data_IF_471475213692
#
_entry.id   IF_471475213692
#
_cell.length_a   1.000
_cell.length_b   1.000
_cell.length_c   1.000
_cell.angle_alpha   90.00
_cell.angle_beta   90.00
_cell.angle_gamma   90.00
#
_symmetry.space_group_name_H-M   'P 1'
#
loop_
_entity.id
_entity.type
_entity.pdbx_description
1 polymer ?
#
# COMPACT_ATOMS: atom_id res chain seq x y z
N UNK A 1 9.22 -12.40 -4.69
CA UNK A 1 8.75 -11.73 -3.22
C UNK A 1 8.00 -11.29 -3.08
N UNK A 2 6.92 -11.06 -2.20
CA UNK A 2 5.81 -10.15 -2.40
C UNK A 2 6.50 -8.98 -1.80
N UNK A 3 6.01 -8.28 -2.96
CA UNK A 3 5.76 -6.26 -2.24
C UNK A 3 6.33 -6.16 -0.34
N UNK A 4 7.02 -5.63 0.29
CA UNK A 4 6.77 -5.16 1.82
C UNK A 4 5.52 -4.26 2.07
N UNK A 5 5.24 -2.94 1.19
CA UNK A 5 4.33 -2.59 0.96
C UNK A 5 2.93 -3.23 0.96
N UNK A 6 2.95 -4.16 -0.09
CA UNK A 6 1.32 -4.81 0.24
C UNK A 6 1.13 -5.72 1.28
N UNK A 7 2.26 -6.41 1.63
CA UNK A 7 2.59 -7.37 2.71
C UNK A 7 2.19 -6.28 3.79
N UNK A 8 2.18 -5.19 3.97
CA UNK A 8 2.03 -4.42 5.36
C UNK A 8 0.18 -3.99 5.28
N UNK A 9 -0.18 -3.63 4.00
CA UNK A 9 -1.29 -3.07 3.67
C UNK A 9 -2.39 -4.38 4.37
N UNK A 10 -1.64 -5.83 3.90
CA UNK A 10 -2.71 -7.21 4.23
C UNK A 10 -2.68 -6.92 5.70
N UNK A 11 -1.38 -7.05 6.19
CA UNK A 11 -1.26 -7.03 7.71
C UNK A 11 -2.18 -6.06 8.79
N UNK A 12 -2.76 -4.48 7.82
CA UNK A 12 -3.47 -3.80 8.64
C UNK A 12 -4.59 -4.28 8.60
N UNK A 13 -5.53 -5.80 7.97
CA UNK A 13 -6.64 -5.54 7.11
C UNK A 13 -7.18 -4.99 6.29
N UNK A 14 -6.02 -4.16 5.31
CA UNK A 14 -6.58 -4.09 4.45
C UNK A 14 -6.78 -4.68 3.28
N UNK A 15 -6.99 -4.29 1.75
CA UNK A 15 -7.22 -4.58 0.51
C UNK A 15 -6.47 -3.90 -0.14
N UNK A 16 -6.11 -4.54 -1.13
CA UNK A 16 -5.24 -3.96 -2.30
C UNK A 16 -5.66 -3.99 -3.31
N UNK A 17 -5.86 -2.58 -4.28
CA UNK A 17 -6.38 -2.52 -5.04
C UNK A 17 -5.01 -1.95 -6.48
N UNK A 18 -4.78 -3.13 -7.24
CA UNK A 18 -3.57 -2.69 -8.09
C UNK A 18 -4.27 -1.55 -8.88
N UNK A 19 -2.86 -0.85 -9.11
CA UNK A 19 -2.89 0.42 -10.36
C UNK A 19 -1.68 0.29 -11.15
N UNK A 20 -2.01 1.15 -12.36
CA UNK A 20 -0.72 1.34 -13.23
C UNK A 20 -1.14 3.08 -13.26
N UNK A 21 0.22 3.34 -13.29
CA UNK A 21 0.49 4.80 -14.08
C UNK A 21 0.78 4.88 -15.70
N UNK A 22 0.89 6.37 -15.53
CA UNK A 22 0.97 6.70 -17.06
C UNK A 22 2.24 6.11 -17.90
N UNK A 23 3.36 6.40 -16.84
CA UNK A 23 4.34 5.65 -17.37
C UNK A 23 4.71 4.09 -17.67
N UNK A 24 3.36 3.74 -17.29
CA UNK A 24 3.30 1.87 -16.94
C UNK A 24 3.74 1.15 -15.78
N UNK A 25 4.21 2.01 -14.94
CA UNK A 25 4.87 1.71 -13.60
C UNK A 25 3.38 0.82 -12.79
N UNK A 26 4.10 -0.10 -12.23
CA UNK A 26 2.71 -0.80 -11.33
C UNK A 26 2.90 -0.25 -9.60
N UNK A 27 1.77 -0.17 -9.34
CA UNK A 27 1.68 0.05 -7.85
C UNK A 27 0.18 -0.25 -6.97
N UNK A 28 0.06 -0.58 -6.34
CA UNK A 28 -1.07 -0.52 -5.41
C UNK A 28 -1.65 0.21 -4.52
N UNK A 29 -2.81 0.80 -4.48
CA UNK A 29 -3.70 1.27 -3.42
C UNK A 29 -3.68 0.59 -1.96
N UNK A 30 -3.72 0.84 -1.17
CA UNK A 30 -4.36 0.08 0.59
C UNK A 30 -5.86 0.45 1.02
N UNK A 31 -6.98 -0.41 0.72
CA UNK A 31 -7.75 0.27 1.08
C UNK A 31 -8.46 -0.19 2.43
N UNK A 32 -7.86 0.21 3.86
CA UNK A 32 -8.36 -0.09 4.76
C UNK A 32 -9.87 -0.22 5.40
N UNK A 33 -9.99 -0.76 6.28
CA UNK A 33 -11.29 -0.83 6.94
C UNK A 33 -11.38 0.05 7.68
N UNK A 34 -11.06 1.22 7.97
CA UNK A 34 -11.67 2.62 8.57
C UNK A 34 -11.90 3.38 7.40
N UNK A 35 -12.08 2.97 5.90
CA UNK A 35 -12.38 3.28 4.76
C UNK A 35 -11.76 4.25 3.89
N UNK A 36 -10.15 4.34 4.94
CA UNK A 36 -9.34 5.07 4.20
C UNK A 36 -9.05 4.11 3.03
N UNK A 37 -8.57 5.06 2.05
CA UNK A 37 -7.66 4.53 0.56
C UNK A 37 -6.44 5.59 0.40
N UNK A 38 -5.16 4.61 0.75
CA UNK A 38 -3.84 5.21 0.59
C UNK A 38 -2.68 4.65 -0.04
N UNK A 39 -1.94 5.17 -0.66
CA UNK A 39 -0.96 4.62 -1.55
C UNK A 39 -0.05 3.21 -0.83
N UNK A 40 0.13 2.16 -0.94
CA UNK A 40 0.69 1.12 -0.44
C UNK A 40 2.52 1.57 0.25
N UNK A 41 2.82 2.29 -0.73
CA UNK A 41 4.39 2.69 0.10
C UNK A 41 4.11 3.83 0.55
N UNK A 42 2.95 4.91 0.85
CA UNK A 42 2.97 5.94 1.36
C UNK A 42 2.58 5.40 3.06
N UNK A 43 1.45 3.93 3.05
CA UNK A 43 0.88 3.61 4.28
C UNK A 43 2.45 2.59 4.90
N UNK A 44 3.06 1.99 4.10
CA UNK A 44 4.31 1.38 5.08
C UNK A 44 5.42 2.91 5.22
N UNK A 45 5.76 3.49 4.61
CA UNK A 45 7.07 4.42 4.67
C UNK A 45 6.44 5.75 6.17
N UNK A 46 4.97 5.80 6.26
CA UNK A 46 4.13 6.14 7.32
C UNK A 46 4.62 5.64 8.90
N UNK A 47 4.22 4.39 8.95
CA UNK A 47 5.02 3.59 10.01
C UNK A 47 6.22 3.21 10.19
N UNK A 48 7.28 3.12 8.99
CA UNK A 48 8.70 2.85 9.38
C UNK A 48 9.60 3.88 8.81
N UNK A 49 9.15 4.81 8.98
CA UNK A 49 9.96 6.13 9.27
C UNK A 49 10.70 6.05 10.20
N UNK A 50 12.10 5.35 10.30
CA UNK A 50 13.42 5.34 11.15
C UNK A 50 13.62 6.90 11.61
N UNK A 51 13.45 6.80 12.62
CA UNK A 51 14.54 8.00 13.05
C UNK A 51 15.51 7.84 13.11
#
# INVERSE_FOLDING_TARGET
MPNPASKYCIKQGGKLIPQKNKDGGEYALCQLPNGQTIEEWELFRKDHHQK
#
